data_IF_070048286506
#
_entry.id   IF_070048286506
#
_cell.length_a   1.000
_cell.length_b   1.000
_cell.length_c   1.000
_cell.angle_alpha   90.00
_cell.angle_beta   90.00
_cell.angle_gamma   90.00
#
_symmetry.space_group_name_H-M   'P 1'
#
loop_
_entity.id
_entity.type
_entity.pdbx_description
1 polymer ?
#
# COMPACT_ATOMS: atom_id res chain seq x y z
N UNK A 1 3.69 2.35 22.68
CA UNK A 1 4.17 3.88 21.87
C UNK A 1 5.41 3.35 20.49
N UNK A 2 6.32 2.56 20.95
CA UNK A 2 6.97 2.58 19.53
C UNK A 2 6.71 1.68 18.68
N UNK A 3 6.32 0.32 19.69
CA UNK A 3 5.08 -0.74 18.87
C UNK A 3 4.18 -0.45 18.60
N UNK A 4 3.06 0.50 18.71
CA UNK A 4 1.67 1.00 18.42
C UNK A 4 2.42 1.82 17.00
N UNK A 5 3.47 2.57 17.01
CA UNK A 5 3.63 3.36 15.59
C UNK A 5 3.80 2.10 14.70
N UNK A 6 5.33 1.86 14.68
CA UNK A 6 5.38 0.34 13.91
C UNK A 6 4.12 -0.66 13.51
N UNK A 7 2.74 -0.91 14.59
CA UNK A 7 1.50 -1.25 13.83
C UNK A 7 0.99 -0.38 12.97
N UNK A 8 0.87 1.01 13.64
CA UNK A 8 0.16 1.64 12.46
C UNK A 8 0.73 1.93 11.26
N UNK A 9 1.91 1.91 11.31
CA UNK A 9 3.01 2.21 10.10
C UNK A 9 2.77 0.76 8.52
N UNK A 10 2.59 -0.13 9.24
CA UNK A 10 2.53 -1.60 8.74
C UNK A 10 0.69 -1.36 8.19
N UNK A 11 -0.35 -1.19 9.19
CA UNK A 11 -1.52 -0.53 8.93
C UNK A 11 -1.59 0.42 7.47
N UNK A 12 -1.14 1.28 7.57
CA UNK A 12 -1.29 2.34 6.80
C UNK A 12 -0.45 2.03 5.38
N UNK A 13 0.94 0.87 5.46
CA UNK A 13 1.00 0.24 4.27
C UNK A 13 0.08 -0.15 3.67
N UNK A 14 -0.60 -1.14 4.21
CA UNK A 14 -1.37 -2.29 3.72
C UNK A 14 -2.61 -1.08 2.68
N UNK A 15 -3.11 -0.20 3.39
CA UNK A 15 -3.91 0.75 2.31
C UNK A 15 -3.21 1.15 1.51
N UNK A 16 -1.83 1.61 1.19
CA UNK A 16 -0.98 2.00 0.30
C UNK A 16 -0.78 0.86 -0.97
N UNK A 17 -0.47 -0.49 -0.31
CA UNK A 17 -0.55 -1.47 -1.31
C UNK A 17 -1.80 -1.90 -2.07
N UNK A 18 -2.60 -1.80 -1.00
CA UNK A 18 -4.40 -1.94 -1.65
C UNK A 18 -4.27 -1.38 -2.55
N UNK A 19 -4.29 0.34 -2.42
CA UNK A 19 -4.24 1.18 -3.63
C UNK A 19 -3.65 1.01 -4.76
N UNK A 20 -2.28 0.68 -4.37
CA UNK A 20 -1.66 0.46 -5.53
C UNK A 20 -2.17 -1.17 -6.77
N UNK A 21 -2.51 -1.95 -5.63
CA UNK A 21 -3.03 -3.66 -5.95
C UNK A 21 -4.49 -2.73 -7.23
N UNK A 22 -5.68 -2.01 -6.29
CA UNK A 22 -6.43 -1.28 -7.64
C UNK A 22 -5.84 -0.84 -8.75
N UNK A 23 -5.13 0.05 -8.14
CA UNK A 23 -4.93 0.74 -10.04
C UNK A 23 -4.01 -0.09 -10.96
N UNK A 24 -3.41 -1.33 -10.59
CA UNK A 24 -2.65 -2.00 -11.07
C UNK A 24 -3.42 -3.29 -11.89
N UNK A 25 -4.25 -3.60 -11.50
CA UNK A 25 -5.56 -4.47 -12.05
C UNK A 25 -6.43 -4.30 -12.70
N UNK A 26 -7.08 -3.18 -11.95
CA UNK A 26 -8.37 -2.55 -12.62
C UNK A 26 -8.63 -1.50 -13.58
N UNK A 27 -7.34 -0.57 -14.06
CA UNK A 27 -6.91 -0.12 -14.64
C UNK A 27 -7.91 0.00 -16.20
N UNK A 28 -8.97 0.50 -16.24
CA UNK A 28 -10.06 0.33 -17.51
C UNK A 28 -9.30 1.00 -18.51
N UNK A 29 -8.45 2.51 -18.55
CA UNK A 29 -8.03 3.42 -19.53
C UNK A 29 -7.94 4.39 -18.80
N UNK A 30 -6.71 5.36 -19.49
CA UNK A 30 -6.04 6.46 -19.43
C UNK A 30 -6.73 7.93 -19.97
N UNK A 31 -7.09 8.66 -19.06
CA UNK A 31 -7.28 10.31 -19.33
C UNK A 31 -6.51 10.94 -19.35
N UNK A 32 -5.51 11.76 -19.90
CA UNK A 32 -4.46 12.73 -19.70
C UNK A 32 -3.25 11.92 -18.39
N UNK A 33 -3.44 12.04 -17.53
CA UNK A 33 -2.64 11.94 -16.06
C UNK A 33 -3.64 11.18 -14.98
N UNK A 34 -4.65 10.94 -15.22
CA UNK A 34 -5.29 9.99 -15.08
C UNK A 34 -5.94 8.70 -15.65
N UNK A 35 -5.62 7.51 -14.57
CA UNK A 35 -6.29 6.40 -14.76
C UNK A 35 -7.67 6.17 -14.41
N UNK A 36 -8.75 5.36 -15.32
CA UNK A 36 -10.05 5.36 -14.97
C UNK A 36 -10.14 3.42 -14.40
N UNK A 37 -10.74 3.59 -13.41
CA UNK A 37 -10.63 1.92 -12.37
C UNK A 37 -11.71 1.63 -12.66
N UNK A 38 -11.82 0.53 -12.99
CA UNK A 38 -13.31 -0.39 -12.90
C UNK A 38 -13.40 -1.84 -12.13
N UNK A 39 -13.87 -1.78 -11.16
CA UNK A 39 -13.50 -3.07 -10.28
C UNK A 39 -14.46 -4.04 -10.81
N UNK A 40 -14.59 -5.58 -11.14
CA UNK A 40 -14.96 -6.32 -11.10
C UNK A 40 -16.42 -6.68 -9.62
N UNK A 41 -17.61 -6.77 -10.69
CA UNK A 41 -18.46 -6.77 -9.13
C UNK A 41 -17.85 -8.02 -7.93
N UNK A 42 -17.88 -9.30 -8.74
CA UNK A 42 -17.57 -10.54 -7.91
C UNK A 42 -15.75 -9.73 -6.90
N UNK A 43 -15.43 -9.13 -7.49
CA UNK A 43 -13.79 -8.93 -6.64
C UNK A 43 -14.26 -7.06 -5.39
N UNK A 44 -15.32 -6.87 -5.84
CA UNK A 44 -15.77 -5.66 -4.74
C UNK A 44 -16.42 -7.03 -3.77
N UNK A 45 -16.95 -7.78 -4.19
CA UNK A 45 -17.57 -8.56 -2.63
C UNK A 45 -16.52 -8.92 -2.42
N UNK A 46 -15.56 -9.85 -2.83
CA UNK A 46 -14.64 -10.00 -2.12
C UNK A 46 -13.98 -9.30 -1.05
N UNK A 47 -13.88 -8.01 -1.67
CA UNK A 47 -13.13 -6.98 -0.71
C UNK A 47 -14.06 -6.36 0.49
N UNK A 48 -15.54 -6.19 0.01
CA UNK A 48 -15.98 -6.22 1.01
C UNK A 48 -16.36 -7.13 2.22
N UNK A 49 -15.73 -8.16 1.63
CA UNK A 49 -15.79 -9.69 3.08
C UNK A 49 -14.41 -9.68 3.45
N UNK A 50 -13.50 -9.51 2.80
CA UNK A 50 -12.00 -9.36 3.28
C UNK A 50 -11.41 -8.40 4.64
N UNK A 51 -12.11 -7.01 3.74
CA UNK A 51 -11.16 -5.79 4.06
C UNK A 51 -11.95 -4.86 4.28
N UNK A 52 -13.04 -4.49 5.35
CA UNK A 52 -13.87 -4.00 5.44
C UNK A 52 -13.41 -2.34 5.80
N UNK A 53 -12.14 -2.48 6.55
CA UNK A 53 -11.69 -1.19 6.42
C UNK A 53 -11.10 -0.31 5.16
N UNK A 54 -11.22 -1.05 4.06
CA UNK A 54 -10.54 -0.56 3.02
C UNK A 54 -11.77 -0.63 2.06
N UNK A 55 -12.79 -1.33 2.01
CA UNK A 55 -14.12 -1.04 1.20
C UNK A 55 -14.14 0.43 0.64
N UNK A 56 -14.33 1.01 1.24
CA UNK A 56 -14.80 2.27 1.05
C UNK A 56 -13.89 2.95 0.09
N UNK A 57 -12.74 2.75 -0.16
CA UNK A 57 -11.63 2.99 -1.21
C UNK A 57 -11.61 2.93 -2.55
N UNK A 58 -12.12 1.12 -2.35
CA UNK A 58 -12.45 0.51 -3.97
C UNK A 58 -13.93 1.05 -4.32
N UNK A 59 -14.75 1.52 -3.52
CA UNK A 59 -16.19 2.31 -3.58
C UNK A 59 -15.78 3.44 -4.02
N UNK A 60 -14.93 3.86 -3.17
CA UNK A 60 -14.72 5.43 -4.34
C UNK A 60 -14.16 5.69 -5.94
N UNK A 61 -13.23 4.32 -6.03
CA UNK A 61 -11.98 4.43 -6.99
C UNK A 61 -13.68 3.93 -7.58
N UNK A 62 -13.91 2.76 -7.97
CA UNK A 62 -14.79 2.28 -9.33
C UNK A 62 -15.81 3.20 -9.77
N UNK A 63 -15.54 3.11 -11.01
CA UNK A 63 -16.07 3.97 -12.25
C UNK A 63 -14.97 5.46 -12.15
N UNK A 64 -13.86 5.51 -11.19
CA UNK A 64 -13.34 7.09 -10.97
C UNK A 64 -12.04 7.15 -11.20
N UNK A 65 -12.03 8.58 -11.99
CA UNK A 65 -10.78 8.83 -12.41
C UNK A 65 -10.04 9.20 -11.18
N UNK A 66 -8.52 8.82 -11.43
CA UNK A 66 -7.50 8.56 -10.84
C UNK A 66 -6.77 9.18 -10.58
N UNK A 67 -6.35 11.03 -10.29
CA UNK A 67 -5.04 11.47 -10.71
C UNK A 67 -4.00 11.02 -9.51
N UNK A 68 -2.92 11.47 -9.50
CA UNK A 68 -2.14 11.70 -7.95
C UNK A 68 -2.71 12.19 -6.91
N UNK A 69 -3.33 13.44 -7.16
CA UNK A 69 -3.57 13.98 -6.54
C UNK A 69 -4.96 13.05 -5.70
N UNK A 70 -5.38 12.78 -5.99
CA UNK A 70 -6.78 12.42 -5.58
C UNK A 70 -6.34 10.82 -4.62
N UNK A 71 -5.35 10.04 -5.58
CA UNK A 71 -4.33 9.13 -4.95
C UNK A 71 -3.84 9.29 -3.56
N UNK A 72 -3.51 10.33 -3.62
CA UNK A 72 -3.04 10.60 -2.44
C UNK A 72 -4.48 11.15 -1.09
N UNK A 73 -5.17 12.00 -1.29
CA UNK A 73 -6.63 12.34 -0.50
C UNK A 73 -7.21 10.91 -0.73
N UNK A 74 -7.27 10.50 -1.36
CA UNK A 74 -8.47 8.94 -1.00
C UNK A 74 -7.78 8.02 0.13
N UNK A 75 -6.40 7.90 -0.29
CA UNK A 75 -5.75 6.72 0.76
C UNK A 75 -5.84 7.74 2.52
N UNK A 76 -5.32 9.22 2.65
CA UNK A 76 -5.39 9.94 3.63
C UNK A 76 -6.55 9.92 4.52
N UNK A 77 -7.42 10.22 3.38
CA UNK A 77 -8.93 10.04 3.97
C UNK A 77 -9.42 8.73 4.39
N UNK A 78 -8.89 7.67 3.99
CA UNK A 78 -9.32 6.18 4.00
C UNK A 78 -8.49 5.91 5.75
N UNK A 79 -7.25 5.93 5.46
CA UNK A 79 -6.50 5.67 6.95
C UNK A 79 -6.92 6.72 7.96
N UNK A 80 -7.34 7.64 7.83
CA UNK A 80 -7.72 8.58 9.09
C UNK A 80 -9.21 8.23 9.78
N UNK A 81 -9.56 7.99 8.79
CA UNK A 81 -10.85 7.23 8.95
C UNK A 81 -11.32 5.78 10.03
N UNK A 82 -10.21 5.21 9.62
CA UNK A 82 -10.37 3.89 9.47
C UNK A 82 -9.28 3.59 10.75
N UNK A 83 -8.51 4.18 11.37
CA UNK A 83 -7.41 4.40 11.75
C UNK A 83 -7.24 5.29 12.95
N UNK A 84 -6.98 6.75 12.39
CA UNK A 84 -6.28 7.86 13.52
C UNK A 84 -8.10 7.79 14.31
N UNK A 85 -7.67 7.74 15.72
CA UNK A 85 -8.90 8.11 16.97
C UNK A 85 -9.74 6.83 17.04
N UNK A 86 -9.91 5.74 15.95
CA UNK A 86 -10.82 4.80 15.95
C UNK A 86 -9.69 3.32 16.68
N UNK A 87 -9.18 3.19 15.87
CA UNK A 87 -8.04 1.86 15.99
C UNK A 87 -6.51 2.11 17.02
N UNK A 88 -5.94 3.63 17.03
CA UNK A 88 -4.55 4.22 17.35
C UNK A 88 -4.92 5.56 18.32
N UNK A 89 -4.44 6.13 19.35
CA UNK A 89 -4.52 7.26 19.64
C UNK A 89 -4.48 8.43 18.40
N UNK A 90 -5.10 9.81 18.71
CA UNK A 90 -5.19 10.24 17.66
C UNK A 90 -4.20 11.26 16.97
N UNK A 91 -3.41 11.08 16.05
CA UNK A 91 -2.35 12.05 15.66
C UNK A 91 -1.32 10.90 15.88
N UNK A 92 -1.52 9.47 16.48
CA UNK A 92 -0.55 8.10 16.01
C UNK A 92 -0.51 7.88 14.60
N UNK A 93 -1.48 8.22 13.57
CA UNK A 93 -1.52 8.00 12.02
C UNK A 93 -0.59 8.74 11.67
N UNK A 94 -0.72 10.07 11.79
CA UNK A 94 -0.01 11.18 11.06
C UNK A 94 1.60 10.75 11.73
N UNK A 95 1.93 10.46 12.29
CA UNK A 95 3.24 10.47 12.90
C UNK A 95 3.89 9.07 12.06
N UNK A 96 2.71 8.15 11.70
CA UNK A 96 3.16 6.86 10.84
C UNK A 96 3.63 6.87 9.58
N UNK A 97 2.84 8.00 8.89
CA UNK A 97 3.27 9.10 7.13
C UNK A 97 4.51 9.12 7.55
N UNK A 98 5.23 9.99 8.64
CA UNK A 98 6.42 10.76 8.76
C UNK A 98 7.49 9.37 9.02
N UNK A 99 7.33 8.42 9.49
CA UNK A 99 7.83 7.08 10.21
C UNK A 99 9.04 6.60 9.10
N UNK A 100 10.13 6.26 9.32
CA UNK A 100 11.35 5.84 8.62
C UNK A 100 10.81 4.49 8.32
N UNK A 101 9.99 3.80 8.66
CA UNK A 101 9.43 2.39 8.90
C UNK A 101 8.40 2.43 7.75
N UNK A 102 7.56 3.25 7.75
CA UNK A 102 6.54 3.18 6.48
C UNK A 102 7.36 3.42 5.40
N UNK A 103 8.58 4.25 5.34
CA UNK A 103 9.06 5.10 4.30
C UNK A 103 9.90 4.08 3.63
N UNK A 104 10.87 2.78 4.47
CA UNK A 104 10.94 1.80 3.94
C UNK A 104 10.54 0.95 3.34
N UNK A 105 9.07 0.45 4.16
CA UNK A 105 8.01 -0.65 3.17
C UNK A 105 7.55 -0.29 2.17
N UNK A 106 7.25 1.08 1.40
CA UNK A 106 7.12 1.61 0.94
C UNK A 106 8.05 1.94 -0.40
N UNK A 107 8.96 1.87 -0.14
CA UNK A 107 10.67 2.02 -1.16
C UNK A 107 10.76 0.32 -1.45
N UNK A 108 10.45 -0.54 -0.30
CA UNK A 108 10.95 -1.89 -0.60
C UNK A 108 9.58 -2.31 -1.89
N UNK A 109 8.75 -1.85 -0.96
CA UNK A 109 7.28 -2.44 -2.46
C UNK A 109 7.66 -1.74 -3.46
N UNK A 110 7.79 -1.04 -3.68
CA UNK A 110 8.38 -0.38 -5.29
C UNK A 110 9.46 -0.90 -5.94
N UNK A 111 10.09 -1.35 -5.15
CA UNK A 111 11.37 -2.24 -5.59
C UNK A 111 10.66 -3.45 -6.37
N UNK A 112 10.19 -4.05 -5.49
CA UNK A 112 9.33 -5.27 -5.67
C UNK A 112 8.23 -5.10 -6.79
N UNK A 113 7.80 -4.56 -6.79
CA UNK A 113 6.74 -4.18 -8.12
C UNK A 113 7.63 -3.83 -9.41
N UNK A 114 8.45 -3.01 -9.17
CA UNK A 114 9.28 -2.99 -10.24
C UNK A 114 9.90 -4.37 -10.86
N UNK A 115 10.58 -5.21 -9.86
CA UNK A 115 11.09 -6.05 -10.41
C UNK A 115 10.86 -7.04 -10.94
N UNK A 116 8.92 -7.32 -10.72
CA UNK A 116 8.34 -8.45 -10.68
C UNK A 116 6.99 -7.75 -11.91
N UNK A 117 6.92 -6.82 -12.34
CA UNK A 117 5.92 -6.20 -12.70
C UNK A 117 5.50 -7.60 -14.06
N UNK A 118 6.45 -8.40 -14.96
CA UNK A 118 5.85 -9.16 -15.73
C UNK A 118 5.38 -10.43 -15.23
N UNK A 119 5.50 -10.74 -14.06
CA UNK A 119 4.84 -12.04 -12.99
C UNK A 119 3.91 -11.32 -12.69
N UNK A 120 3.33 -10.07 -12.19
CA UNK A 120 2.08 -9.49 -12.10
C UNK A 120 1.15 -9.40 -13.23
N UNK A 121 1.96 -8.86 -14.21
CA UNK A 121 0.71 -9.08 -15.52
C UNK A 121 0.58 -9.89 -16.33
N UNK A 122 1.51 -11.67 -15.92
CA UNK A 122 0.74 -12.51 -16.48
C UNK A 122 -0.99 -13.18 -15.76
N UNK A 123 -1.43 -12.97 -14.94
CA UNK A 123 -2.82 -12.77 -14.01
C UNK A 123 -3.43 -12.60 -12.89
N UNK A 124 -4.10 -11.78 -13.18
CA UNK A 124 -4.79 -11.13 -11.99
C UNK A 124 -4.70 -11.77 -10.70
N UNK A 125 -3.72 -11.27 -10.03
CA UNK A 125 -4.19 -12.17 -8.50
C UNK A 125 -4.95 -11.32 -7.29
N UNK A 126 -5.46 -12.05 -6.19
CA UNK A 126 -6.41 -11.27 -5.41
C UNK A 126 -4.83 -10.33 -3.98
N UNK A 127 -5.60 -9.63 -3.96
CA UNK A 127 -4.93 -8.66 -2.98
C UNK A 127 -3.82 -9.61 -1.59
N UNK A 128 -4.13 -10.41 -1.49
CA UNK A 128 -3.80 -11.06 -0.29
C UNK A 128 -2.69 -12.49 -0.96
N UNK A 129 -2.66 -12.80 -2.49
CA UNK A 129 -1.84 -13.57 -3.06
C UNK A 129 -0.88 -12.45 -3.40
N UNK A 130 -0.93 -11.00 -3.45
CA UNK A 130 0.14 -9.92 -3.59
C UNK A 130 0.87 -9.90 -2.67
N UNK A 131 0.41 -9.60 -1.28
CA UNK A 131 1.26 -9.64 -0.27
C UNK A 131 2.14 -10.58 -0.06
N UNK A 132 1.33 -11.75 0.06
CA UNK A 132 1.87 -13.42 -0.18
C UNK A 132 3.37 -13.31 -0.73
N UNK A 133 3.31 -12.89 -1.74
CA UNK A 133 4.61 -13.00 -2.87
C UNK A 133 5.53 -11.68 -2.08
N UNK A 134 4.88 -10.53 -2.21
CA UNK A 134 5.83 -9.48 -1.71
C UNK A 134 6.53 -9.34 -0.53
N UNK A 135 5.79 -10.82 0.34
CA UNK A 135 6.23 -11.03 1.65
C UNK A 135 7.27 -12.48 1.68
N UNK A 136 6.98 -12.45 0.91
CA UNK A 136 7.99 -14.27 0.62
C UNK A 136 8.98 -13.43 0.11
N UNK A 137 9.60 -12.58 -1.23
CA UNK A 137 10.21 -12.12 -1.31
C UNK A 137 11.15 -11.40 -0.52
N UNK A 138 10.29 -10.10 0.00
CA UNK A 138 11.14 -9.47 1.12
C UNK A 138 11.82 -10.20 2.01
N UNK A 139 11.36 -11.58 2.74
CA UNK A 139 11.80 -12.49 3.33
C UNK A 139 12.85 -13.44 2.85
N UNK A 140 13.22 -13.14 1.85
CA UNK A 140 14.51 -13.71 0.98
C UNK A 140 15.71 -13.30 1.44
N UNK A 141 17.01 -14.02 1.55
CA UNK A 141 17.90 -13.98 2.27
C UNK A 141 18.98 -12.30 1.67
N UNK A 142 18.78 -12.61 0.47
CA UNK A 142 19.32 -11.71 -0.71
C UNK A 142 18.59 -9.94 -0.03
N UNK A 143 17.45 -10.31 0.07
CA UNK A 143 16.43 -8.93 0.16
C UNK A 143 17.11 -8.57 1.46
N UNK A 144 16.74 -9.23 2.83
CA UNK A 144 17.23 -9.21 4.07
C UNK A 144 18.74 -8.48 3.97
N UNK A 145 19.90 -9.22 3.43
CA UNK A 145 20.90 -8.66 3.41
C UNK A 145 21.40 -7.39 2.73
N UNK A 146 20.06 -7.12 1.65
CA UNK A 146 20.26 -5.80 1.18
C UNK A 146 19.70 -4.75 2.33
N UNK A 147 18.65 -5.05 2.70
CA UNK A 147 18.10 -4.11 3.94
C UNK A 147 19.44 -3.75 4.93
N UNK A 148 19.87 -4.73 5.50
CA UNK A 148 20.61 -4.95 6.43
C UNK A 148 22.01 -3.78 6.31
N UNK A 149 22.62 -3.87 4.55
CA UNK A 149 23.26 -2.47 4.19
C UNK A 149 22.80 -1.48 4.24
N UNK A 150 21.20 -1.20 3.39
CA UNK A 150 21.29 0.25 3.63
C UNK A 150 20.41 0.68 5.01
N UNK A 151 20.06 -0.11 5.94
CA UNK A 151 20.10 0.53 7.15
C UNK A 151 21.07 1.10 8.28
N UNK A 152 21.93 0.39 8.01
CA UNK A 152 23.57 0.63 8.25
C UNK A 152 24.27 1.63 7.72
N UNK A 153 23.98 2.15 6.44
CA UNK A 153 24.69 3.31 5.89
C UNK A 153 23.63 4.25 5.93
N UNK A 154 22.22 4.74 6.27
CA UNK A 154 21.57 5.40 6.98
C UNK A 154 21.79 5.99 8.14
N UNK A 155 22.75 5.15 9.30
CA UNK A 155 22.87 5.06 10.89
C UNK A 155 24.50 5.55 10.58
N UNK A 156 25.47 5.93 9.21
CA UNK A 156 26.70 6.34 9.72
C UNK A 156 26.59 7.66 8.62
N UNK A 157 25.83 8.30 8.43
CA UNK A 157 25.93 9.65 8.03
C UNK A 157 25.67 10.62 9.38
N UNK A 158 26.75 11.58 9.23
CA UNK A 158 26.49 12.55 10.59
C UNK A 158 24.95 13.73 10.09
N UNK A 159 24.27 13.70 11.34
CA UNK A 159 23.36 14.31 11.21
C UNK A 159 23.63 16.55 10.74
#
# INVERSE_FOLDING_TARGET
MASELIHAAADVSNVMKFENWLRFYFCSGEEGEAVKISIPKETLEDITAKYPDMVNLAEHYDGALIDYQRSCAEVCATVASAYDGTKYPSGLVQKAFDSKELKLEMYIFGLWMHAHEEMLDEETMSFEQWLDHFNAWKNSDEVKDYLTRLTDVDSTQPQ
#
